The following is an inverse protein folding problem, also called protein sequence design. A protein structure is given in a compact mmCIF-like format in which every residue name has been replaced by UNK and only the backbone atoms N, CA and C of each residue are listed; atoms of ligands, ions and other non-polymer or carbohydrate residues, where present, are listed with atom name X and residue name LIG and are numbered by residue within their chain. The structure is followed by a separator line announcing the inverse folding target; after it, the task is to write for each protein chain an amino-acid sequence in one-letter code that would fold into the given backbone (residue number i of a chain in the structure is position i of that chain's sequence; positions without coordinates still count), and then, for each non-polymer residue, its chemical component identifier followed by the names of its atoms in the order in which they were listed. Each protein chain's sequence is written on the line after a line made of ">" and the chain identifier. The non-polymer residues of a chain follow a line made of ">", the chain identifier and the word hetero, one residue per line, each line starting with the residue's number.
data_IF_160764175000
#
_entry.id   IF_160764175000
#
_cell.length_a   1.000
_cell.length_b   1.000
_cell.length_c   1.000
_cell.angle_alpha   90.00
_cell.angle_beta   90.00
_cell.angle_gamma   90.00
#
_symmetry.space_group_name_H-M   'P 1'
#
loop_
_entity.id
_entity.type
_entity.pdbx_description
1 polymer ?
#
# COMPACT_ATOMS: atom_id res chain seq x y z
N UNK A 1 23.65 13.58 -20.83
CA UNK A 1 22.49 13.67 -19.57
C UNK A 1 23.24 13.18 -18.92
N UNK A 2 23.47 13.15 -17.95
CA UNK A 2 24.38 12.64 -16.72
C UNK A 2 24.23 11.10 -16.22
N UNK A 3 24.24 10.13 -16.31
CA UNK A 3 24.40 9.17 -15.73
C UNK A 3 23.28 8.95 -14.54
N UNK A 4 23.79 9.66 -13.47
CA UNK A 4 23.45 10.24 -12.21
C UNK A 4 21.52 10.40 -12.20
N UNK A 5 21.27 11.01 -13.66
CA UNK A 5 19.53 11.45 -13.96
C UNK A 5 18.79 10.16 -14.14
N UNK A 6 19.88 9.09 -15.12
CA UNK A 6 19.29 8.11 -15.42
C UNK A 6 18.62 6.82 -14.56
N UNK A 7 20.16 7.05 -13.64
CA UNK A 7 19.95 6.39 -12.69
C UNK A 7 18.31 6.22 -11.86
N UNK A 8 18.33 8.02 -11.52
CA UNK A 8 17.28 8.24 -10.55
C UNK A 8 16.07 8.02 -11.64
N UNK A 9 15.96 8.36 -12.45
CA UNK A 9 14.47 7.95 -13.57
C UNK A 9 14.62 6.57 -13.38
N UNK A 10 15.26 5.98 -13.57
CA UNK A 10 15.02 4.58 -13.60
C UNK A 10 14.83 3.56 -11.85
N UNK A 11 15.44 4.42 -11.08
CA UNK A 11 15.13 3.73 -9.72
C UNK A 11 13.52 4.39 -9.23
N UNK A 12 13.32 5.84 -9.95
CA UNK A 12 11.80 6.61 -9.55
C UNK A 12 10.48 5.47 -10.42
N UNK A 13 11.17 4.86 -11.64
CA UNK A 13 10.45 4.23 -12.42
C UNK A 13 10.19 2.41 -11.60
N UNK A 14 11.23 2.26 -11.19
CA UNK A 14 10.86 0.73 -10.04
C UNK A 14 10.34 0.72 -9.29
N UNK A 15 10.30 2.19 -8.21
CA UNK A 15 9.82 2.17 -6.94
C UNK A 15 8.16 1.95 -7.49
N UNK A 16 7.74 2.78 -8.56
CA UNK A 16 6.67 3.12 -8.79
C UNK A 16 5.86 1.88 -9.22
N UNK A 17 6.65 0.63 -9.84
CA UNK A 17 6.33 -0.93 -9.85
C UNK A 17 5.82 -1.34 -8.68
N UNK A 18 7.37 -1.10 -8.00
CA UNK A 18 6.79 -2.13 -6.96
C UNK A 18 5.78 -1.49 -5.93
N UNK A 19 5.29 -0.05 -5.65
CA UNK A 19 4.73 0.17 -4.83
C UNK A 19 3.59 -0.19 -5.76
N UNK A 20 3.38 0.02 -6.78
CA UNK A 20 2.28 -1.03 -7.29
C UNK A 20 1.77 -2.29 -6.83
N UNK A 21 2.69 -3.14 -6.67
CA UNK A 21 2.59 -4.38 -6.43
C UNK A 21 1.86 -4.93 -4.95
N UNK A 22 2.77 -3.57 -4.16
CA UNK A 22 2.15 -3.67 -2.61
C UNK A 22 0.77 -3.05 -2.58
N UNK A 23 0.43 -2.13 -3.23
CA UNK A 23 -0.95 -1.37 -3.36
C UNK A 23 -1.85 -2.80 -3.36
N UNK A 24 -1.86 -3.75 -4.73
CA UNK A 24 -2.25 -5.09 -5.10
C UNK A 24 -2.47 -5.74 -3.72
N UNK A 25 -1.26 -6.05 -2.94
CA UNK A 25 -0.94 -7.17 -1.90
C UNK A 25 -2.14 -6.34 -0.92
N UNK A 26 -2.24 -5.21 -0.81
CA UNK A 26 -2.89 -4.52 0.39
C UNK A 26 -4.17 -4.09 -0.31
N UNK A 27 -4.94 -4.17 -1.28
CA UNK A 27 -5.91 -4.41 -1.58
C UNK A 27 -6.74 -6.22 -1.11
N UNK A 28 -5.80 -6.93 -1.09
CA UNK A 28 -6.67 -8.15 -1.25
C UNK A 28 -6.70 -8.42 0.48
N UNK A 29 -6.16 -7.76 1.25
CA UNK A 29 -6.07 -7.87 2.43
C UNK A 29 -7.27 -7.03 3.10
N UNK A 30 -7.73 -6.31 2.35
CA UNK A 30 -9.50 -4.81 2.83
C UNK A 30 -10.07 -6.60 2.88
N UNK A 31 -10.61 -7.62 1.99
CA UNK A 31 -11.66 -8.32 1.94
C UNK A 31 -11.07 -9.67 3.28
N UNK A 32 -9.82 -9.91 3.36
CA UNK A 32 -9.41 -10.87 4.48
C UNK A 32 -9.84 -10.38 6.03
N UNK A 33 -9.48 -9.03 6.16
CA UNK A 33 -10.11 -8.00 7.07
C UNK A 33 -11.58 -8.04 7.62
N UNK A 34 -12.60 -7.79 6.66
CA UNK A 34 -13.90 -7.86 6.86
C UNK A 34 -14.52 -9.58 6.60
N UNK A 35 -13.53 -10.33 6.27
CA UNK A 35 -14.30 -11.67 6.49
C UNK A 35 -13.64 -12.45 7.61
N UNK A 36 -12.58 -12.03 8.54
CA UNK A 36 -12.55 -12.14 9.57
C UNK A 36 -13.07 -11.79 10.81
N UNK A 37 -13.78 -10.23 10.43
CA UNK A 37 -14.51 -9.47 11.41
C UNK A 37 -15.76 -10.58 11.40
N UNK A 38 -16.63 -10.70 10.46
CA UNK A 38 -18.08 -11.04 10.07
C UNK A 38 -18.07 -12.37 10.36
N UNK A 39 -16.82 -13.73 10.61
CA UNK A 39 -16.79 -14.76 11.14
C UNK A 39 -16.53 -14.60 12.72
N UNK A 40 -16.06 -13.59 12.82
CA UNK A 40 -15.68 -13.17 14.47
C UNK A 40 -17.21 -12.76 15.34
N UNK A 41 -18.18 -12.07 14.43
CA UNK A 41 -19.48 -11.75 15.16
C UNK A 41 -20.05 -13.27 14.70
N UNK A 42 -20.28 -13.86 13.92
CA UNK A 42 -21.01 -15.42 13.87
C UNK A 42 -20.60 -16.22 14.99
N UNK A 43 -19.58 -16.41 15.33
CA UNK A 43 -18.70 -17.12 16.39
C UNK A 43 -19.08 -16.95 17.95
N UNK A 44 -19.28 -15.78 18.08
CA UNK A 44 -19.73 -15.02 19.54
C UNK A 44 -18.79 -15.17 20.42
N UNK A 45 -17.41 -15.70 20.26
CA UNK A 45 -16.33 -15.62 20.98
C UNK A 45 -15.32 -14.70 20.41
N UNK A 46 -15.11 -13.52 21.73
CA UNK A 46 -14.49 -12.61 21.60
C UNK A 46 -12.83 -13.00 22.47
N UNK A 47 -12.37 -13.59 21.76
CA UNK A 47 -10.76 -14.19 22.07
C UNK A 47 -10.50 -14.82 23.34
N UNK A 48 -9.16 -15.07 23.05
CA UNK A 48 -8.49 -16.08 24.50
C UNK A 48 -8.43 -17.23 24.33
N UNK A 49 -8.60 -17.95 23.02
CA UNK A 49 -8.16 -19.43 22.95
C UNK A 49 -6.57 -19.83 22.15
N UNK A 50 -6.43 -19.03 21.23
CA UNK A 50 -4.99 -19.07 20.87
C UNK A 50 -4.44 -17.71 20.09
N UNK A 51 -3.60 -17.17 21.15
CA UNK A 51 -2.99 -16.05 21.08
C UNK A 51 -2.00 -15.78 19.98
N UNK A 52 -1.79 -16.75 19.09
CA UNK A 52 -0.84 -17.05 17.78
C UNK A 52 -1.84 -17.11 16.89
N UNK A 53 -2.93 -17.29 17.11
CA UNK A 53 -4.11 -17.36 15.67
C UNK A 53 -4.66 -15.68 15.93
N UNK A 54 -4.72 -15.39 17.08
CA UNK A 54 -5.29 -14.20 17.40
C UNK A 54 -4.38 -13.32 16.53
N UNK A 55 -3.49 -13.71 16.77
CA UNK A 55 -2.07 -12.29 16.33
C UNK A 55 -1.73 -12.60 14.79
N UNK A 56 -1.90 -13.98 14.30
CA UNK A 56 -2.39 -14.15 12.61
C UNK A 56 -3.31 -13.32 12.10
N UNK A 57 -4.78 -13.32 12.71
CA UNK A 57 -5.74 -12.97 12.02
C UNK A 57 -6.13 -11.53 12.18
N UNK A 58 -5.40 -11.10 13.80
CA UNK A 58 -6.10 -9.92 13.72
C UNK A 58 -4.44 -8.81 14.03
N UNK A 59 -3.68 -9.20 14.40
CA UNK A 59 -2.19 -8.52 15.18
C UNK A 59 -1.24 -8.19 13.07
N UNK A 60 -1.74 -8.84 12.25
CA UNK A 60 -1.00 -8.77 11.23
C UNK A 60 -2.19 -7.86 10.48
N UNK A 61 -3.00 -7.74 10.54
CA UNK A 61 -4.03 -6.84 9.62
C UNK A 61 -3.36 -5.15 10.50
N UNK A 62 -3.70 -5.49 11.70
CA UNK A 62 -3.29 -3.92 12.27
C UNK A 62 -1.96 -3.20 11.83
N UNK A 63 -1.18 -4.32 11.42
CA UNK A 63 0.42 -3.20 11.42
C UNK A 63 0.05 -3.27 9.31
N UNK A 64 -0.93 -4.08 8.48
CA UNK A 64 -1.10 -3.65 7.41
C UNK A 64 -2.06 -2.45 7.10
N UNK A 65 -2.60 -1.99 8.01
CA UNK A 65 -3.43 -0.49 8.02
C UNK A 65 -2.49 0.48 7.69
N UNK A 66 -1.23 0.27 8.86
CA UNK A 66 0.18 1.52 8.46
C UNK A 66 0.49 1.28 7.05
N UNK A 67 0.67 0.55 6.72
CA UNK A 67 1.22 -0.16 5.20
C UNK A 67 0.26 0.51 4.30
N UNK A 68 -0.88 0.35 4.12
CA UNK A 68 -2.00 1.15 3.42
C UNK A 68 -1.80 2.46 3.26
N UNK A 69 -1.86 2.81 4.14
CA UNK A 69 -1.58 4.79 4.47
C UNK A 69 -0.27 4.72 4.17
N UNK A 70 0.11 4.60 4.16
CA UNK A 70 2.00 4.90 3.87
C UNK A 70 2.42 4.41 2.33
N UNK A 71 1.65 3.49 1.76
CA UNK A 71 2.16 3.48 0.58
C UNK A 71 0.96 4.00 -0.05
N UNK A 72 -0.25 4.16 0.51
CA UNK A 72 -1.42 5.32 -0.79
C UNK A 72 -0.38 6.94 -0.76
N UNK A 73 0.08 7.43 0.38
CA UNK A 73 0.61 8.77 0.58
C UNK A 73 2.21 8.57 -0.37
N UNK A 74 2.55 7.97 -0.42
CA UNK A 74 3.55 7.80 -1.55
C UNK A 74 3.47 7.58 -2.91
N UNK A 75 2.67 6.54 -3.15
CA UNK A 75 1.82 6.84 -4.47
C UNK A 75 0.93 7.95 -4.47
N UNK A 76 0.04 9.08 -4.10
CA UNK A 76 -0.19 9.83 -4.25
C UNK A 76 0.79 10.66 -4.62
N UNK A 77 1.96 10.98 -3.81
CA UNK A 77 3.03 11.81 -3.78
C UNK A 77 3.85 11.70 -4.82
N UNK A 78 4.06 10.24 -5.62
CA UNK A 78 4.79 10.07 -7.22
C UNK A 78 3.32 10.37 -7.87
N UNK A 79 2.43 10.39 -8.00
CA UNK A 79 1.16 10.56 -8.81
C UNK A 79 1.17 12.56 -9.28
N UNK A 80 1.13 12.75 -7.94
CA UNK A 80 1.36 14.20 -8.08
C UNK A 80 2.36 15.01 -9.04
N UNK A 81 3.72 14.12 -8.23
CA UNK A 81 5.27 14.64 -9.07
C UNK A 81 4.71 14.70 -10.80
N UNK A 82 4.33 13.71 -10.77
CA UNK A 82 3.76 13.29 -12.20
C UNK A 82 3.10 14.44 -13.44
N UNK A 83 2.54 14.45 -12.74
CA UNK A 83 0.86 16.02 -12.87
C UNK A 83 1.71 17.12 -12.86
N UNK A 84 2.49 17.40 -11.94
CA UNK A 84 3.12 18.90 -12.05
C UNK A 84 4.06 18.84 -13.28
N UNK A 85 5.33 17.58 -13.88
CA UNK A 85 5.63 17.86 -14.58
C UNK A 85 4.99 18.12 -15.33
N UNK A 86 4.04 17.06 -16.14
CA UNK A 86 3.00 17.32 -17.12
C UNK A 86 2.64 18.61 -17.73
N UNK A 87 2.01 19.17 -16.68
CA UNK A 87 1.44 20.50 -16.90
C UNK A 87 2.74 21.54 -16.99
N UNK A 88 3.75 21.48 -16.29
CA UNK A 88 5.14 22.22 -16.80
C UNK A 88 5.17 22.21 -18.11
N UNK A 89 5.58 20.60 -18.48
CA UNK A 89 5.76 20.71 -20.02
C UNK A 89 4.70 20.87 -21.26
N UNK A 90 3.43 20.95 -20.97
CA UNK A 90 2.04 21.88 -21.49
C UNK A 90 2.20 22.98 -21.77
N UNK A 91 2.83 24.08 -20.47
CA UNK A 91 2.73 25.14 -20.62
C UNK A 91 4.09 25.46 -21.24
N UNK A 92 5.18 24.80 -21.36
CA UNK A 92 6.54 25.23 -21.92
C UNK A 92 6.23 25.07 -23.82
N UNK A 93 5.40 24.28 -23.49
CA UNK A 93 5.16 24.32 -25.38
C UNK A 93 3.97 25.48 -26.02
#
# INVERSE_FOLDING_TARGET
>A
MNAWNKFWKWYENKILGSVIVIAIIQFIQVPHMVWNADIMLEAGFVSRVHPVIDWFLYGVDLIEIVSIVNVGMIMYSLLKKRQSQRKLSAKAA
#
